data_IF_753525794700
#
_entry.id   IF_753525794700
#
_cell.length_a   1.000
_cell.length_b   1.000
_cell.length_c   1.000
_cell.angle_alpha   90.00
_cell.angle_beta   90.00
_cell.angle_gamma   90.00
#
_symmetry.space_group_name_H-M   'P 1'
#
loop_
_entity.id
_entity.type
_entity.pdbx_description
1 polymer ?
#
# COMPACT_ATOMS: atom_id res chain seq x y z
N UNK A 1 -5.17 33.37 14.92
CA UNK A 1 -6.12 33.90 13.48
C UNK A 1 -6.48 32.04 12.44
N UNK A 2 -6.85 32.42 12.70
CA UNK A 2 -7.69 31.66 11.34
C UNK A 2 -7.36 32.19 10.07
N UNK A 3 -6.56 31.51 9.12
CA UNK A 3 -6.34 32.30 8.06
C UNK A 3 -7.55 31.64 7.14
N UNK A 4 -7.38 32.67 5.80
CA UNK A 4 -8.61 32.93 4.55
C UNK A 4 -9.64 31.33 4.26
N UNK A 5 -8.96 30.70 4.33
CA UNK A 5 -9.46 29.35 3.71
C UNK A 5 -10.27 28.34 4.65
N UNK A 6 -10.57 28.56 6.27
CA UNK A 6 -11.36 27.32 7.19
C UNK A 6 -10.25 26.69 7.53
N UNK A 7 -8.89 26.56 7.04
CA UNK A 7 -7.43 25.67 7.78
C UNK A 7 -7.18 25.97 8.80
N UNK A 8 -6.61 25.55 10.01
CA UNK A 8 -6.25 26.18 10.77
C UNK A 8 -4.55 26.55 10.96
N UNK A 9 -3.94 27.48 11.27
CA UNK A 9 -2.66 27.84 10.78
C UNK A 9 -1.93 27.04 11.72
N UNK A 10 -0.41 26.62 11.09
CA UNK A 10 0.71 25.65 11.69
C UNK A 10 0.83 26.07 13.14
N UNK A 11 0.71 26.48 13.88
CA UNK A 11 0.67 26.55 15.19
C UNK A 11 -0.41 26.04 15.98
N UNK A 12 -2.10 26.83 15.52
CA UNK A 12 -3.05 26.37 16.12
C UNK A 12 -3.15 25.32 15.88
N UNK A 13 -2.87 24.12 15.09
CA UNK A 13 -2.80 22.87 14.52
C UNK A 13 -1.75 21.74 15.08
N UNK A 14 -0.58 22.61 15.46
CA UNK A 14 0.03 21.56 16.47
C UNK A 14 -0.19 21.81 17.75
N UNK A 15 -0.35 22.92 18.33
CA UNK A 15 -1.14 22.61 19.47
C UNK A 15 -2.41 22.05 19.93
N UNK A 16 -3.28 21.76 19.03
CA UNK A 16 -4.81 21.24 18.99
C UNK A 16 -4.12 19.77 18.66
N UNK A 17 -2.73 19.14 18.42
CA UNK A 17 -2.80 17.60 17.80
C UNK A 17 -2.06 16.96 19.33
N UNK A 18 -3.33 16.18 19.32
CA UNK A 18 -2.38 15.09 20.98
C UNK A 18 -1.60 14.76 20.70
N UNK A 19 -1.07 14.35 22.25
CA UNK A 19 0.40 14.09 21.88
C UNK A 19 0.85 12.79 21.70
N UNK A 20 -0.41 11.42 22.00
CA UNK A 20 -0.14 10.29 21.81
C UNK A 20 -0.25 10.06 20.21
N UNK A 21 -0.73 11.28 19.02
CA UNK A 21 -0.67 11.03 18.14
C UNK A 21 0.52 10.84 17.82
N UNK A 22 0.33 9.93 16.74
CA UNK A 22 2.00 9.14 16.30
C UNK A 22 2.02 9.75 14.98
N UNK A 23 2.63 10.92 14.49
CA UNK A 23 2.81 12.14 13.77
C UNK A 23 3.72 11.13 12.19
N UNK A 24 4.18 9.97 12.49
CA UNK A 24 5.28 9.37 11.76
C UNK A 24 4.38 8.45 10.23
N UNK A 25 3.21 8.15 11.58
CA UNK A 25 2.42 7.41 10.56
C UNK A 25 1.55 8.52 9.72
N UNK A 26 1.08 9.59 10.32
CA UNK A 26 0.09 9.98 9.61
C UNK A 26 1.27 10.67 8.20
N UNK A 27 2.62 10.94 8.04
CA UNK A 27 3.37 11.57 7.13
C UNK A 27 3.46 10.02 6.53
N UNK A 28 3.84 9.15 6.46
CA UNK A 28 4.05 7.89 5.96
C UNK A 28 2.58 7.46 5.12
N UNK A 29 1.51 8.41 5.41
CA UNK A 29 0.42 7.65 4.87
C UNK A 29 0.45 8.54 4.17
N UNK A 30 0.17 9.64 3.89
CA UNK A 30 0.27 11.17 2.73
C UNK A 30 0.75 10.70 1.72
N UNK A 31 2.65 10.70 2.39
CA UNK A 31 3.56 10.82 1.53
C UNK A 31 3.02 8.83 0.42
N UNK A 32 2.73 8.17 0.68
CA UNK A 32 2.49 7.18 0.10
C UNK A 32 1.32 7.30 -0.42
N UNK A 33 0.17 7.92 -0.17
CA UNK A 33 -0.68 8.66 -1.03
C UNK A 33 -0.57 9.45 -2.14
N UNK A 34 0.82 10.50 -1.98
CA UNK A 34 0.85 11.34 -3.06
C UNK A 34 1.84 10.73 -4.11
N UNK A 35 2.70 9.47 -3.24
CA UNK A 35 3.82 8.47 -4.09
C UNK A 35 2.56 7.91 -5.25
N UNK A 36 1.62 7.45 -4.88
CA UNK A 36 0.44 6.33 -5.40
C UNK A 36 -0.05 6.92 -6.78
N UNK A 37 -0.54 8.41 -6.40
CA UNK A 37 -1.16 9.25 -7.14
C UNK A 37 0.33 9.83 -8.51
N UNK A 38 1.39 10.19 -7.27
CA UNK A 38 2.26 10.57 -9.08
C UNK A 38 2.22 9.21 -9.58
N UNK A 39 2.82 8.10 -8.75
CA UNK A 39 3.49 6.69 -9.75
C UNK A 39 2.03 6.04 -10.60
N UNK A 40 1.51 6.25 -10.50
CA UNK A 40 0.65 6.48 -11.45
C UNK A 40 0.46 7.44 -12.44
N UNK A 41 0.61 8.28 -12.35
CA UNK A 41 0.12 9.36 -13.41
C UNK A 41 1.57 9.10 -14.19
N UNK A 42 3.29 8.78 -13.94
CA UNK A 42 4.26 8.98 -14.39
C UNK A 42 4.03 7.42 -15.41
N UNK A 43 3.36 6.32 -14.55
CA UNK A 43 3.36 4.98 -15.80
C UNK A 43 2.41 5.23 -16.43
N UNK A 44 1.55 5.97 -16.25
CA UNK A 44 0.29 6.14 -17.35
C UNK A 44 0.86 7.11 -18.42
N UNK A 45 1.86 6.52 -18.96
CA UNK A 45 2.34 8.04 -20.48
C UNK A 45 1.56 7.35 -21.79
N UNK A 46 0.77 7.70 -22.27
CA UNK A 46 -0.01 7.80 -23.02
C UNK A 46 0.94 8.39 -24.50
N UNK A 47 1.94 7.58 -25.16
CA UNK A 47 2.45 8.06 -26.46
C UNK A 47 1.69 8.33 -27.59
N UNK A 48 1.78 9.93 -27.74
CA UNK A 48 0.94 9.68 -28.88
C UNK A 48 1.76 9.66 -30.48
N UNK A 49 1.42 8.88 -31.17
CA UNK A 49 2.31 8.25 -32.24
C UNK A 49 1.51 8.50 -33.75
N UNK A 50 1.88 9.19 -34.72
CA UNK A 50 1.31 9.18 -35.90
C UNK A 50 -0.67 9.80 -35.90
N UNK A 51 -0.71 10.63 -34.51
CA UNK A 51 -2.09 11.04 -34.69
C UNK A 51 -2.87 9.95 -34.07
N UNK A 52 -2.45 8.34 -33.62
CA UNK A 52 -3.14 7.79 -32.56
C UNK A 52 -2.39 7.50 -31.24
N UNK A 53 -3.10 8.06 -30.13
CA UNK A 53 -2.77 7.45 -29.04
C UNK A 53 -3.04 6.59 -28.65
N UNK A 54 -1.79 6.22 -28.76
CA UNK A 54 -1.01 4.51 -28.20
C UNK A 54 -0.81 4.62 -26.40
N UNK A 55 -1.79 3.47 -25.47
CA UNK A 55 -0.81 3.48 -24.11
C UNK A 55 0.23 2.51 -24.26
N UNK A 56 1.30 3.60 -23.77
CA UNK A 56 2.94 2.57 -23.64
C UNK A 56 3.07 2.90 -22.24
N UNK A 57 3.59 2.43 -21.60
CA UNK A 57 4.19 2.02 -20.06
C UNK A 57 5.77 2.26 -20.26
N UNK A 58 6.22 3.43 -19.40
CA UNK A 58 7.69 3.77 -19.40
C UNK A 58 8.72 2.71 -18.95
N UNK A 59 7.97 1.30 -18.10
CA UNK A 59 8.18 0.45 -17.54
C UNK A 59 8.67 -0.22 -18.39
N UNK A 60 7.93 -0.87 -19.46
CA UNK A 60 8.02 -1.62 -20.80
C UNK A 60 9.52 -1.06 -21.50
N UNK A 61 9.81 0.06 -21.66
CA UNK A 61 10.55 0.58 -22.09
C UNK A 61 11.97 0.85 -21.20
N UNK A 62 12.12 0.64 -20.12
CA UNK A 62 13.71 1.04 -19.48
C UNK A 62 13.97 0.43 -18.48
N UNK A 63 14.61 -0.55 -18.26
CA UNK A 63 15.31 -1.28 -16.83
C UNK A 63 15.73 -0.24 -16.06
N UNK A 64 15.63 1.09 -16.15
CA UNK A 64 15.81 1.68 -15.17
C UNK A 64 14.46 1.89 -14.05
N UNK A 65 13.57 2.49 -14.78
CA UNK A 65 12.39 2.34 -14.66
C UNK A 65 11.92 1.53 -13.50
N UNK A 66 11.73 0.19 -14.05
CA UNK A 66 11.58 -1.23 -14.13
C UNK A 66 12.31 -1.49 -12.30
N UNK A 67 13.49 -0.92 -12.36
CA UNK A 67 14.58 -0.96 -11.13
C UNK A 67 13.82 0.58 -10.22
N UNK A 68 13.73 1.45 -10.68
CA UNK A 68 12.64 2.34 -9.58
C UNK A 68 11.55 1.91 -8.84
N UNK A 69 10.70 0.76 -9.28
CA UNK A 69 9.83 0.33 -9.02
C UNK A 69 10.13 -0.04 -7.42
N UNK A 70 11.29 -0.76 -6.95
CA UNK A 70 11.98 -1.09 -6.13
C UNK A 70 11.86 -0.19 -4.95
N UNK A 71 11.87 1.60 -5.08
CA UNK A 71 12.02 2.55 -4.35
C UNK A 71 10.74 2.97 -4.41
N UNK A 72 9.54 3.16 -5.44
CA UNK A 72 8.54 4.04 -5.28
C UNK A 72 7.36 2.72 -4.95
N UNK A 73 7.94 1.30 -4.35
CA UNK A 73 6.51 0.50 -4.54
C UNK A 73 5.84 0.82 -3.22
N UNK A 74 5.10 1.86 -2.82
CA UNK A 74 4.39 2.69 -1.60
C UNK A 74 3.51 1.22 -0.75
N UNK A 75 3.38 0.73 -1.33
CA UNK A 75 1.67 -0.16 -1.07
C UNK A 75 2.36 -0.60 0.25
N UNK A 76 3.34 -1.34 0.23
CA UNK A 76 3.85 -2.15 1.71
C UNK A 76 3.61 -0.86 2.91
N UNK A 77 4.18 0.50 2.67
CA UNK A 77 4.13 1.48 3.51
C UNK A 77 2.88 1.56 4.10
N UNK A 78 1.58 2.27 2.70
CA UNK A 78 0.44 2.31 3.37
C UNK A 78 -0.38 1.11 4.09
N UNK A 79 -0.28 -0.22 4.36
CA UNK A 79 -0.73 -1.53 4.72
C UNK A 79 -0.21 -1.26 6.18
N UNK A 80 1.74 -0.80 6.09
CA UNK A 80 1.85 -0.87 7.63
C UNK A 80 1.62 0.45 8.58
N UNK A 81 1.02 1.30 7.67
CA UNK A 81 0.90 2.73 8.33
C UNK A 81 -0.60 2.99 8.72
N UNK A 82 -1.64 1.93 7.78
CA UNK A 82 -3.00 1.57 8.25
C UNK A 82 -3.15 1.04 9.34
N UNK A 83 -2.77 -0.20 9.54
CA UNK A 83 -2.46 -1.21 10.17
C UNK A 83 -1.91 -0.13 11.56
N UNK A 84 -0.42 0.01 11.69
CA UNK A 84 -0.61 0.55 12.97
C UNK A 84 -1.08 2.00 13.43
N UNK A 85 -1.96 2.71 12.55
CA UNK A 85 -2.90 3.49 13.46
C UNK A 85 -4.25 2.88 13.67
N UNK A 86 -4.53 1.50 13.33
CA UNK A 86 -5.80 0.49 14.30
C UNK A 86 -5.63 0.15 15.34
N UNK A 87 -4.21 -0.32 15.59
CA UNK A 87 -3.91 -0.86 16.69
C UNK A 87 -4.31 -0.38 18.44
N UNK A 88 -4.46 0.92 18.11
CA UNK A 88 -4.85 1.37 19.73
C UNK A 88 -6.48 1.33 19.68
N UNK A 89 -6.90 1.28 18.54
CA UNK A 89 -8.91 1.28 18.47
C UNK A 89 -9.49 0.17 18.69
N UNK A 90 -8.47 -1.67 19.13
CA UNK A 90 -8.85 -2.56 18.61
C UNK A 90 -8.16 -3.16 20.34
N UNK A 91 -9.16 -3.73 20.98
CA UNK A 91 -8.73 -4.27 22.30
C UNK A 91 -9.80 -5.34 22.20
N UNK A 92 -9.70 -6.65 22.99
CA UNK A 92 -10.00 -7.85 23.35
C UNK A 92 -11.12 -7.69 24.25
N UNK A 93 -12.44 -8.41 23.27
CA UNK A 93 -13.90 -7.85 23.83
C UNK A 93 -14.57 -7.15 23.42
N UNK A 94 -14.08 -6.21 21.87
CA UNK A 94 -14.35 -5.64 21.54
C UNK A 94 -15.66 -6.36 20.26
N UNK A 95 -16.93 -6.30 19.94
CA UNK A 95 -17.49 -6.79 18.69
C UNK A 95 -16.67 -6.31 17.74
N UNK A 96 -16.47 -7.41 16.79
CA UNK A 96 -15.16 -7.51 15.54
C UNK A 96 -15.72 -6.95 14.43
N UNK A 97 -17.41 -7.34 14.18
CA UNK A 97 -17.97 -6.85 13.04
C UNK A 97 -18.84 -5.67 13.07
N UNK A 98 -19.04 -4.77 14.35
CA UNK A 98 -19.43 -3.78 14.59
C UNK A 98 -18.22 -2.59 14.33
N UNK A 99 -17.40 -3.23 14.97
CA UNK A 99 -15.47 -2.28 14.80
C UNK A 99 -15.49 -2.41 13.37
N UNK A 100 -15.17 -3.12 12.88
CA UNK A 100 -14.85 -3.43 11.18
C UNK A 100 -15.52 -2.58 10.12
N UNK A 101 -17.58 -2.62 10.50
CA UNK A 101 -18.44 -1.75 9.59
C UNK A 101 -18.71 -0.53 9.81
N UNK A 102 -17.64 0.29 11.18
CA UNK A 102 -17.52 1.34 11.25
C UNK A 102 -16.58 2.06 11.02
N UNK A 103 -15.59 1.08 10.71
CA UNK A 103 -14.21 1.46 9.73
C UNK A 103 -14.57 1.31 7.97
N UNK A 104 -14.95 0.73 7.88
CA UNK A 104 -15.11 -0.01 6.30
C UNK A 104 -16.17 1.25 5.94
N UNK A 105 -17.64 1.40 6.71
CA UNK A 105 -18.43 2.57 6.30
C UNK A 105 -17.63 3.95 5.99
N UNK A 106 -16.65 4.18 7.12
CA UNK A 106 -15.88 5.78 6.66
C UNK A 106 -15.19 5.61 5.39
N UNK A 107 -14.65 4.61 4.98
CA UNK A 107 -13.71 4.33 3.99
C UNK A 107 -14.64 4.21 2.85
N UNK A 108 -15.78 3.79 2.51
CA UNK A 108 -16.73 3.39 1.05
C UNK A 108 -17.36 4.31 1.33
N UNK A 109 -17.72 4.96 1.98
CA UNK A 109 -18.22 6.18 1.99
C UNK A 109 -17.93 7.36 0.79
N UNK A 110 -16.74 8.15 0.80
CA UNK A 110 -16.15 8.75 -0.25
C UNK A 110 -16.39 8.03 -1.84
N UNK A 111 -15.98 6.43 -1.34
CA UNK A 111 -15.48 5.94 -2.62
C UNK A 111 -17.03 5.61 -3.27
N UNK A 112 -18.02 5.33 -2.13
CA UNK A 112 -19.79 5.23 -3.18
C UNK A 112 -20.02 6.47 -4.10
N UNK A 113 -19.74 8.18 -3.44
CA UNK A 113 -20.18 8.91 -4.27
C UNK A 113 -19.01 8.95 -5.56
N UNK A 114 -17.79 8.45 -5.40
CA UNK A 114 -16.57 8.50 -6.36
C UNK A 114 -17.15 7.41 -7.52
N UNK A 115 -17.89 6.44 -6.96
CA UNK A 115 -18.20 5.22 -8.06
C UNK A 115 -19.20 5.59 -8.67
N UNK A 116 -20.38 6.29 -7.98
CA UNK A 116 -21.61 6.62 -8.54
C UNK A 116 -21.14 7.95 -9.42
N UNK A 117 -20.23 8.61 -9.05
CA UNK A 117 -20.07 9.38 -10.64
C UNK A 117 -19.41 8.62 -11.61
N UNK A 118 -18.41 7.73 -11.65
CA UNK A 118 -17.84 7.07 -13.04
C UNK A 118 -19.17 6.19 -13.53
N UNK A 119 -19.68 5.95 -12.62
CA UNK A 119 -21.05 5.28 -13.23
C UNK A 119 -21.95 5.56 -13.93
N UNK A 120 -22.44 6.83 -13.11
CA UNK A 120 -23.15 8.27 -14.42
C UNK A 120 -21.90 8.34 -15.70
N UNK A 121 -21.09 9.10 -15.38
CA UNK A 121 -20.20 9.06 -16.52
C UNK A 121 -19.76 8.48 -17.30
N UNK A 122 -19.71 7.00 -16.92
CA UNK A 122 -18.91 5.85 -17.99
C UNK A 122 -20.76 5.67 -19.12
N UNK A 123 -21.79 5.06 -18.33
CA UNK A 123 -22.99 5.49 -19.49
C UNK A 123 -23.45 6.15 -19.76
N UNK A 124 -23.27 7.67 -19.89
CA UNK A 124 -23.25 8.82 -20.57
C UNK A 124 -21.88 8.70 -21.94
N UNK A 125 -20.76 8.17 -21.35
CA UNK A 125 -19.49 8.50 -22.59
C UNK A 125 -19.37 7.22 -23.16
N UNK A 126 -20.21 5.86 -22.90
CA UNK A 126 -20.85 4.98 -23.34
C UNK A 126 -20.90 5.13 -25.52
N UNK A 127 -22.04 5.43 -25.73
CA UNK A 127 -22.33 6.19 -26.77
C UNK A 127 -21.11 7.30 -27.07
N UNK A 128 -20.57 8.02 -26.60
CA UNK A 128 -20.10 9.33 -27.29
C UNK A 128 -18.86 8.99 -27.51
N UNK A 129 -18.18 7.85 -26.57
CA UNK A 129 -16.55 8.06 -27.14
C UNK A 129 -16.68 6.37 -27.93
N UNK A 130 -15.53 6.46 -29.34
CA UNK A 130 -14.45 5.25 -29.32
C UNK A 130 -14.45 4.55 -28.17
N UNK A 131 -14.45 3.21 -28.73
CA UNK A 131 -14.42 1.67 -27.47
C UNK A 131 -12.72 2.15 -26.96
N UNK A 132 -11.43 2.26 -27.80
CA UNK A 132 -10.25 2.05 -27.71
C UNK A 132 -10.31 3.91 -26.67
N UNK A 133 -11.04 4.46 -26.28
CA UNK A 133 -10.90 5.62 -25.05
C UNK A 133 -11.69 5.08 -24.33
N UNK A 134 -12.76 4.38 -24.54
CA UNK A 134 -13.89 3.70 -23.30
C UNK A 134 -13.30 2.68 -22.14
N UNK A 135 -12.59 1.73 -22.86
CA UNK A 135 -12.48 1.02 -21.98
C UNK A 135 -11.05 1.57 -20.82
N UNK A 136 -9.95 2.10 -21.30
CA UNK A 136 -8.99 2.39 -20.63
C UNK A 136 -9.50 3.63 -19.41
N UNK A 137 -10.37 3.93 -20.35
CA UNK A 137 -11.16 5.07 -19.33
C UNK A 137 -11.85 4.46 -18.16
N UNK A 138 -12.58 3.25 -18.25
CA UNK A 138 -12.95 2.59 -17.36
C UNK A 138 -12.57 1.64 -16.22
N UNK A 139 -11.45 1.24 -16.65
CA UNK A 139 -10.03 0.16 -16.51
C UNK A 139 -9.51 1.33 -15.34
N UNK A 140 -9.30 2.15 -15.47
CA UNK A 140 -8.53 3.18 -14.72
C UNK A 140 -9.58 3.40 -13.56
N UNK A 141 -10.92 4.37 -13.83
CA UNK A 141 -11.63 4.02 -13.10
C UNK A 141 -11.96 3.39 -11.58
N UNK A 142 -11.71 2.30 -11.95
CA UNK A 142 -11.70 1.00 -11.07
C UNK A 142 -10.47 0.44 -10.64
N UNK A 143 -9.01 1.05 -11.38
CA UNK A 143 -8.29 0.65 -10.97
C UNK A 143 -7.77 -0.07 -9.78
N UNK A 144 -7.75 1.23 -8.71
CA UNK A 144 -7.45 1.40 -8.00
C UNK A 144 -8.47 0.67 -6.60
N UNK A 145 -9.16 0.05 -6.82
CA UNK A 145 -10.10 0.03 -6.03
C UNK A 145 -10.10 -2.01 -5.29
N UNK A 146 -9.49 -2.37 -5.97
CA UNK A 146 -9.18 -3.60 -5.07
C UNK A 146 -7.89 -3.42 -4.46
N UNK A 147 -7.21 -2.21 -4.46
CA UNK A 147 -6.50 -2.33 -2.88
C UNK A 147 -7.06 -2.04 -1.60
N UNK A 148 -8.46 -1.05 -2.25
CA UNK A 148 -9.52 -0.65 -0.97
C UNK A 148 -9.99 -2.21 -0.41
N UNK A 149 -10.30 -2.90 -1.20
CA UNK A 149 -10.83 -4.42 -0.94
C UNK A 149 -9.66 -4.81 -0.07
N UNK A 150 -8.26 -5.35 -0.65
CA UNK A 150 -7.22 -5.70 0.24
C UNK A 150 -7.11 -5.44 1.85
N UNK A 151 -7.56 -3.95 1.83
CA UNK A 151 -7.21 -2.77 2.67
C UNK A 151 -8.49 -3.17 4.39
N UNK A 152 -9.13 -3.36 3.62
CA UNK A 152 -10.51 -3.71 4.63
C UNK A 152 -10.11 -5.49 4.93
N UNK A 153 -9.77 -6.31 4.04
CA UNK A 153 -8.91 -7.60 4.25
C UNK A 153 -7.88 -7.34 5.15
N UNK A 154 -7.01 -6.95 5.20
CA UNK A 154 -6.06 -7.05 6.15
C UNK A 154 -6.47 -5.62 7.55
N UNK A 155 -7.72 -5.18 7.81
CA UNK A 155 -8.58 -4.32 8.86
C UNK A 155 -8.95 -5.95 9.56
N UNK A 156 -9.87 -6.31 8.48
CA UNK A 156 -10.53 -7.72 9.10
C UNK A 156 -9.88 -9.06 9.95
N UNK A 157 -8.31 -9.24 9.38
CA UNK A 157 -7.26 -9.71 9.88
C UNK A 157 -6.64 -9.21 11.28
N UNK A 158 -7.61 -7.66 11.83
CA UNK A 158 -6.76 -7.21 12.82
C UNK A 158 -7.15 -7.71 14.58
N UNK A 159 -7.70 -8.56 14.65
CA UNK A 159 -8.03 -10.08 15.95
C UNK A 159 -6.72 -10.87 15.68
N UNK A 160 -6.38 -11.62 14.96
CA UNK A 160 -5.20 -12.28 14.71
C UNK A 160 -3.65 -11.50 15.00
N UNK A 161 -3.68 -10.11 13.85
CA UNK A 161 -2.45 -9.31 14.43
C UNK A 161 -2.33 -8.86 15.80
N UNK A 162 -3.49 -8.71 16.39
CA UNK A 162 -3.24 -8.05 17.63
C UNK A 162 -2.72 -8.99 18.80
N UNK A 163 -2.70 -10.07 18.18
CA UNK A 163 -2.10 -11.21 18.99
C UNK A 163 -0.81 -11.40 18.99
N UNK A 164 0.30 -10.78 18.08
CA UNK A 164 1.32 -10.68 17.81
C UNK A 164 2.15 -9.40 19.19
N UNK A 165 2.54 -10.08 19.97
CA UNK A 165 2.82 -9.59 21.44
C UNK A 165 4.46 -9.84 21.69
N UNK A 166 5.03 -10.20 20.60
CA UNK A 166 6.71 -10.94 21.08
C UNK A 166 6.88 -10.85 19.31
N UNK A 167 8.66 -10.42 20.00
CA UNK A 167 9.21 -10.57 18.07
C UNK A 167 9.25 -12.02 17.93
N UNK A 168 9.54 -13.16 18.47
CA UNK A 168 9.11 -14.57 18.42
C UNK A 168 7.83 -14.63 17.43
N UNK A 169 6.58 -14.10 17.82
CA UNK A 169 5.51 -14.22 17.33
C UNK A 169 5.41 -13.43 16.04
N UNK A 170 6.23 -12.71 15.82
CA UNK A 170 6.17 -11.83 14.69
C UNK A 170 7.18 -12.61 13.79
N UNK A 171 8.42 -13.23 14.12
CA UNK A 171 8.86 -13.86 12.98
C UNK A 171 8.25 -14.84 12.66
N UNK A 172 7.60 -15.80 13.60
CA UNK A 172 6.81 -17.28 13.20
C UNK A 172 5.63 -16.69 12.29
N UNK A 173 4.89 -15.93 12.32
CA UNK A 173 3.62 -15.22 11.79
C UNK A 173 4.34 -14.52 10.15
N UNK A 174 5.08 -14.08 10.35
CA UNK A 174 5.94 -13.64 8.70
C UNK A 174 6.67 -14.67 8.16
N UNK A 175 7.19 -15.49 8.89
CA UNK A 175 7.96 -16.40 8.26
C UNK A 175 6.18 -17.92 7.43
N UNK A 176 5.09 -17.66 8.35
CA UNK A 176 4.44 -18.57 8.12
C UNK A 176 3.80 -18.05 6.48
N UNK A 177 2.88 -16.60 6.49
CA UNK A 177 2.81 -16.06 5.39
C UNK A 177 3.74 -16.18 4.43
N UNK A 178 4.93 -15.67 4.64
CA UNK A 178 5.91 -15.87 3.80
C UNK A 178 5.85 -17.10 2.93
N UNK A 179 6.33 -18.06 3.97
CA UNK A 179 6.34 -19.87 3.41
C UNK A 179 5.21 -20.40 2.34
N UNK A 180 3.60 -20.04 3.01
CA UNK A 180 2.31 -19.89 2.35
C UNK A 180 2.62 -18.98 0.79
N UNK A 181 2.96 -18.18 0.81
CA UNK A 181 3.35 -17.31 -0.84
C UNK A 181 4.26 -18.30 -1.93
N UNK A 182 5.42 -18.72 -0.79
CA UNK A 182 6.14 -19.46 -1.52
C UNK A 182 5.93 -20.89 -2.33
N UNK A 183 4.82 -21.25 -1.75
CA UNK A 183 3.89 -22.84 -1.27
C UNK A 183 3.02 -22.02 -2.61
N UNK A 184 2.55 -21.18 -2.41
CA UNK A 184 1.69 -20.77 -3.96
C UNK A 184 2.09 -20.68 -4.95
N UNK A 185 3.73 -19.85 -5.22
CA UNK A 185 4.04 -19.66 -6.14
C UNK A 185 4.11 -20.84 -6.73
N UNK A 186 4.95 -21.66 -5.84
CA UNK A 186 5.83 -22.91 -6.77
C UNK A 186 4.41 -24.09 -7.33
N UNK A 187 3.23 -23.93 -6.69
CA UNK A 187 1.99 -24.36 -7.68
C UNK A 187 1.49 -23.54 -9.06
N UNK A 188 1.54 -22.08 -8.88
CA UNK A 188 1.46 -21.27 -10.09
C UNK A 188 2.64 -21.63 -10.82
N UNK A 189 3.78 -21.89 -10.44
CA UNK A 189 4.82 -22.71 -11.68
C UNK A 189 4.96 -23.89 -12.25
N UNK A 190 4.56 -24.70 -11.19
CA UNK A 190 4.55 -26.37 -11.75
C UNK A 190 2.93 -27.02 -12.26
N UNK A 191 2.13 -26.18 -11.52
CA UNK A 191 0.45 -26.78 -12.24
C UNK A 191 -0.40 -25.79 -12.70
N UNK A 192 -0.82 -26.55 -13.67
CA UNK A 192 -1.76 -25.41 -15.01
C UNK A 192 -3.23 -25.03 -14.29
N UNK A 193 -3.12 -25.38 -12.56
CA UNK A 193 -3.99 -25.19 -11.90
C UNK A 193 -4.51 -23.65 -11.69
N UNK A 194 -5.20 -23.03 -12.02
CA UNK A 194 -5.89 -21.68 -13.06
C UNK A 194 -5.15 -20.75 -12.09
N UNK A 195 -5.47 -19.97 -12.78
CA UNK A 195 -4.76 -18.18 -12.67
C UNK A 195 -5.28 -17.75 -11.18
N UNK A 196 -6.62 -18.03 -11.07
CA UNK A 196 -7.40 -18.06 -9.37
C UNK A 196 -6.50 -18.30 -8.23
N UNK A 197 -5.99 -19.36 -8.42
CA UNK A 197 -5.25 -19.85 -6.81
C UNK A 197 -4.12 -18.96 -6.61
N UNK A 198 -3.30 -18.04 -7.26
CA UNK A 198 -2.39 -17.14 -7.64
C UNK A 198 -3.11 -15.65 -6.47
N UNK A 199 -4.14 -15.68 -6.66
CA UNK A 199 -4.76 -14.36 -5.60
C UNK A 199 -4.61 -14.74 -4.22
N UNK A 200 -4.48 -15.80 -3.95
CA UNK A 200 -4.27 -16.46 -2.58
C UNK A 200 -3.11 -15.50 -1.78
N UNK A 201 -2.23 -15.21 -2.84
CA UNK A 201 -0.80 -14.42 -2.71
C UNK A 201 -1.69 -12.50 -1.94
N UNK A 202 -2.73 -12.79 -1.92
CA UNK A 202 -3.24 -11.28 -1.34
C UNK A 202 -3.11 -11.15 0.52
N UNK A 203 -2.65 -12.49 1.10
CA UNK A 203 -1.80 -12.43 2.18
C UNK A 203 -0.78 -11.77 2.18
N UNK A 204 0.22 -11.44 1.53
CA UNK A 204 1.29 -10.76 1.25
C UNK A 204 0.94 -9.46 1.85
N UNK A 205 -0.09 -8.58 1.87
CA UNK A 205 -0.33 -7.49 2.21
C UNK A 205 -0.54 -7.55 4.20
N UNK A 206 -0.68 -8.98 4.56
CA UNK A 206 -0.76 -8.91 5.85
C UNK A 206 1.05 -8.81 6.26
N UNK A 207 1.42 -8.68 5.93
CA UNK A 207 2.93 -8.65 6.39
C UNK A 207 3.40 -7.32 6.40
N UNK A 208 3.15 -6.56 5.81
CA UNK A 208 3.25 -4.85 6.05
C UNK A 208 2.29 -4.52 7.35
N UNK A 209 1.11 -5.38 7.45
CA UNK A 209 0.51 -4.70 8.60
C UNK A 209 0.78 -5.74 10.05
N UNK A 210 1.58 -6.86 10.13
CA UNK A 210 2.45 -7.76 11.17
C UNK A 210 3.60 -6.29 11.53
N UNK A 211 4.08 -5.94 10.70
CA UNK A 211 5.49 -4.98 10.91
C UNK A 211 4.49 -3.70 11.60
N UNK A 212 3.57 -3.17 10.90
CA UNK A 212 3.08 -1.46 11.65
C UNK A 212 2.33 -2.20 13.23
N UNK A 213 2.13 -2.99 13.35
CA UNK A 213 1.50 -4.02 14.53
C UNK A 213 2.70 -3.86 15.64
N UNK A 214 4.06 -4.35 15.29
CA UNK A 214 5.16 -4.46 15.67
C UNK A 214 5.89 -3.30 16.37
N UNK A 215 5.50 -2.76 14.75
CA UNK A 215 6.46 -1.15 15.37
C UNK A 215 5.52 -0.37 16.56
N UNK A 216 3.97 -0.32 16.31
CA UNK A 216 3.54 0.37 17.48
C UNK A 216 3.75 -0.02 19.07
N UNK A 217 3.79 -1.72 19.02
CA UNK A 217 4.18 -2.26 20.19
C UNK A 217 5.73 -2.36 20.37
N UNK A 218 6.64 -1.01 19.81
CA UNK A 218 8.20 -1.43 19.86
C UNK A 218 8.59 -2.45 20.19
N UNK A 219 8.03 -3.96 19.32
CA UNK A 219 8.85 -5.28 19.13
C UNK A 219 10.13 -5.10 18.60
N UNK A 220 10.35 -4.08 17.77
CA UNK A 220 11.70 -4.09 16.66
C UNK A 220 12.71 -3.44 17.06
N UNK A 221 13.85 -3.63 17.70
CA UNK A 221 15.14 -3.03 17.46
C UNK A 221 15.70 -2.28 16.64
N UNK A 222 16.09 -1.31 15.94
CA UNK A 222 16.59 -0.52 15.06
C UNK A 222 17.90 -1.37 14.22
N UNK A 223 18.24 -2.02 15.14
CA UNK A 223 19.76 -3.25 14.15
C UNK A 223 19.17 -4.31 13.95
N UNK A 224 17.79 -5.22 14.44
CA UNK A 224 17.26 -6.11 14.23
C UNK A 224 16.30 -5.56 12.88
N UNK A 225 15.85 -4.63 12.65
CA UNK A 225 15.29 -3.91 11.34
C UNK A 225 16.11 -3.84 10.28
N UNK A 226 17.12 -3.52 10.53
CA UNK A 226 18.47 -3.33 9.23
C UNK A 226 19.09 -4.84 8.65
N UNK A 227 19.25 -5.61 9.85
CA UNK A 227 19.49 -6.90 9.32
C UNK A 227 18.50 -7.39 9.20
N UNK A 228 17.03 -7.70 9.63
CA UNK A 228 15.87 -8.16 8.22
C UNK A 228 15.93 -7.65 6.80
N UNK A 229 16.06 -6.51 6.62
CA UNK A 229 15.89 -5.32 5.86
C UNK A 229 17.08 -5.57 4.46
N UNK A 230 18.38 -6.51 5.21
CA UNK A 230 19.27 -6.40 4.46
C UNK A 230 19.19 -8.32 4.00
N UNK A 231 18.92 -8.88 4.90
CA UNK A 231 18.89 -10.02 4.82
C UNK A 231 17.58 -10.63 3.66
N UNK A 232 16.62 -9.91 3.94
CA UNK A 232 15.72 -10.13 2.57
C UNK A 232 15.87 -8.87 1.37
N UNK A 233 16.51 -8.08 1.11
CA UNK A 233 17.13 -7.48 0.39
C UNK A 233 18.01 -8.87 -0.42
N UNK A 234 18.69 -9.31 0.23
CA UNK A 234 19.78 -10.41 -0.43
C UNK A 234 18.77 -11.48 -0.84
N UNK A 235 17.77 -12.03 -0.06
CA UNK A 235 16.79 -12.84 -0.95
C UNK A 235 16.20 -12.63 -2.33
N UNK A 236 15.81 -11.35 -1.65
CA UNK A 236 15.20 -10.87 -3.37
C UNK A 236 16.18 -11.01 -4.58
N UNK A 237 17.48 -10.33 -4.04
CA UNK A 237 18.40 -10.10 -5.30
C UNK A 237 18.92 -12.07 -5.57
N UNK A 238 18.28 -12.86 -5.02
CA UNK A 238 18.55 -14.61 -4.83
C UNK A 238 17.37 -14.81 -6.13
N UNK A 239 16.36 -14.40 -5.44
CA UNK A 239 14.83 -14.94 -6.45
C UNK A 239 15.02 -13.66 -7.27
N UNK A 240 15.98 -12.68 -7.71
CA UNK A 240 15.65 -12.38 -9.40
C UNK A 240 16.53 -12.90 -9.98
N UNK A 241 17.97 -13.68 -9.20
CA UNK A 241 19.11 -13.81 -10.16
C UNK A 241 19.37 -15.22 -10.68
N UNK A 242 17.96 -15.81 -9.66
CA UNK A 242 17.97 -17.59 -9.97
C UNK A 242 16.88 -18.32 -9.82
N UNK A 243 16.12 -17.31 -9.48
CA UNK A 243 14.87 -17.82 -9.80
C UNK A 243 13.79 -17.18 -11.00
N UNK A 244 12.20 -17.85 -10.97
CA UNK A 244 11.62 -17.28 -12.27
C UNK A 244 11.26 -15.64 -12.35
N UNK A 245 11.68 -15.09 -11.35
CA UNK A 245 11.37 -13.87 -10.60
C UNK A 245 11.66 -12.73 -11.50
N UNK A 246 10.93 -11.43 -12.15
CA UNK A 246 11.27 -10.38 -12.84
C UNK A 246 11.27 -9.11 -12.00
N UNK A 247 12.51 -7.99 -12.44
CA UNK A 247 13.05 -7.05 -11.93
C UNK A 247 11.92 -5.51 -11.59
N UNK A 248 10.80 -5.73 -12.32
CA UNK A 248 9.36 -5.24 -11.86
C UNK A 248 8.47 -5.43 -11.04
N UNK A 249 8.58 -4.68 -10.06
CA UNK A 249 7.24 -5.29 -9.12
C UNK A 249 5.77 -4.84 -9.19
N UNK A 250 6.21 -4.40 -10.29
CA UNK A 250 4.45 -4.11 -10.90
C UNK A 250 4.57 -4.59 -11.88
N UNK A 251 3.08 -4.69 -12.41
CA UNK A 251 2.64 -5.91 -13.36
C UNK A 251 3.14 -5.05 -14.66
N UNK A 252 3.64 -5.84 -15.23
CA UNK A 252 4.25 -5.29 -16.91
C UNK A 252 3.51 -6.37 -18.03
N UNK A 253 3.13 -5.71 -19.31
CA UNK A 253 2.75 -6.88 -20.13
C UNK A 253 3.97 -7.12 -20.52
N UNK A 254 4.02 -8.75 -20.89
CA UNK A 254 5.01 -9.86 -21.28
C UNK A 254 5.72 -10.36 -19.87
N UNK A 255 5.62 -9.78 -19.01
CA UNK A 255 6.18 -10.58 -17.89
C UNK A 255 5.71 -12.38 -17.97
N UNK A 256 6.57 -13.14 -17.55
CA UNK A 256 6.57 -14.69 -17.53
C UNK A 256 5.76 -14.81 -15.97
N UNK A 257 6.48 -14.27 -14.90
CA UNK A 257 5.31 -13.93 -13.97
C UNK A 257 5.09 -12.75 -13.14
N UNK A 258 4.02 -12.04 -13.55
CA UNK A 258 3.65 -10.77 -12.60
C UNK A 258 3.78 -10.87 -11.36
N UNK A 259 4.53 -9.72 -10.52
CA UNK A 259 4.72 -9.83 -9.23
C UNK A 259 3.74 -9.10 -8.64
N UNK A 260 3.05 -8.26 -9.14
CA UNK A 260 1.81 -7.70 -8.70
C UNK A 260 0.47 -8.43 -8.43
N UNK A 261 0.17 -9.08 -9.81
CA UNK A 261 -1.05 -9.35 -10.20
C UNK A 261 -0.99 -10.36 -10.77
N UNK A 262 -1.22 -11.61 -9.70
CA UNK A 262 -1.32 -11.42 -8.47
C UNK A 262 0.37 -11.87 -7.78
N UNK A 263 -0.08 -11.11 -6.55
CA UNK A 263 1.19 -10.97 -5.93
C UNK A 263 2.12 -12.35 -5.64
N UNK A 264 3.34 -11.89 -5.73
CA UNK A 264 5.21 -12.94 -5.69
C UNK A 264 5.59 -12.83 -4.63
N UNK A 265 6.08 -13.94 -4.32
CA UNK A 265 7.44 -14.01 -3.28
C UNK A 265 8.18 -12.87 -3.65
N UNK A 266 8.57 -12.69 -4.27
CA UNK A 266 9.80 -11.50 -4.78
C UNK A 266 8.90 -10.11 -3.87
N UNK A 267 7.50 -9.61 -4.50
CA UNK A 267 6.99 -8.58 -3.78
C UNK A 267 6.70 -8.78 -1.86
N UNK A 268 6.48 -9.98 -1.88
CA UNK A 268 6.30 -10.51 -0.32
C UNK A 268 7.67 -9.92 0.49
N UNK A 269 8.95 -10.24 -0.04
CA UNK A 269 10.12 -10.08 0.51
C UNK A 269 10.39 -8.40 -0.03
N UNK A 270 10.04 -7.66 -0.66
CA UNK A 270 10.08 -6.73 -0.78
C UNK A 270 9.18 -5.64 0.34
N UNK A 271 7.97 -6.36 0.39
CA UNK A 271 7.39 -5.89 1.48
C UNK A 271 7.69 -6.04 2.91
N UNK A 272 8.43 -7.08 3.05
CA UNK A 272 9.45 -6.84 4.50
C UNK A 272 10.57 -5.88 4.53
N UNK A 273 11.18 -5.75 3.52
CA UNK A 273 12.42 -4.81 3.63
C UNK A 273 12.03 -3.48 3.32
N UNK A 274 10.65 -2.94 2.91
CA UNK A 274 10.00 -2.11 2.77
C UNK A 274 9.58 -1.24 4.43
N UNK A 275 8.55 -2.72 5.29
CA UNK A 275 8.36 -2.51 6.33
C UNK A 275 9.58 -2.15 7.68
N UNK A 276 10.34 -2.82 7.49
CA UNK A 276 12.04 -3.03 8.15
C UNK A 276 12.39 -1.61 7.78
N UNK A 277 12.83 -1.22 6.82
CA UNK A 277 13.45 0.24 6.56
C UNK A 277 12.19 1.37 7.03
N UNK A 278 10.99 1.35 7.28
CA UNK A 278 10.10 2.04 7.90
C UNK A 278 9.96 2.26 9.25
N UNK A 279 10.28 0.89 10.07
CA UNK A 279 10.44 0.99 11.29
C UNK A 279 12.03 2.01 11.65
N UNK A 280 13.10 1.79 10.92
CA UNK A 280 13.78 1.91 10.86
C UNK A 280 14.39 3.64 10.99
N UNK A 281 13.16 4.14 9.55
CA UNK A 281 13.32 5.53 9.60
C UNK A 281 12.34 6.37 10.55
N UNK A 282 11.37 5.77 11.25
CA UNK A 282 10.10 6.34 11.65
C UNK A 282 10.74 7.29 12.95
N UNK A 283 11.51 6.82 13.74
CA UNK A 283 12.13 7.82 14.52
C UNK A 283 12.81 9.29 14.15
N UNK A 284 13.65 9.43 12.62
CA UNK A 284 13.90 10.39 12.19
C UNK A 284 12.30 11.30 11.23
N UNK A 285 11.53 10.28 10.52
CA UNK A 285 10.26 11.03 10.06
C UNK A 285 9.65 11.65 10.91
N UNK A 286 9.89 11.40 12.60
CA UNK A 286 8.74 11.47 13.75
C UNK A 286 9.84 13.42 14.34
N UNK A 287 10.52 13.12 14.04
CA UNK A 287 11.82 14.18 14.31
C UNK A 287 11.49 15.60 13.26
N UNK A 288 11.46 15.04 11.99
CA UNK A 288 10.76 15.78 11.21
C UNK A 288 9.22 16.03 10.80
N UNK A 289 8.54 15.50 11.17
CA UNK A 289 7.46 16.03 11.21
C UNK A 289 7.29 16.78 12.84
N UNK A 290 7.94 17.19 13.38
CA UNK A 290 7.85 18.17 14.42
C UNK A 290 8.04 19.40 13.87
N UNK A 291 8.10 19.55 12.67
CA UNK A 291 8.60 21.22 11.91
C UNK A 291 6.93 21.69 11.73
N UNK A 292 6.52 22.64 12.03
CA UNK A 292 4.87 23.09 11.68
C UNK A 292 4.51 22.86 10.57
N UNK A 293 5.30 23.27 9.38
CA UNK A 293 5.22 23.22 8.18
C UNK A 293 4.94 21.99 7.44
N UNK A 294 5.54 21.16 8.12
CA UNK A 294 5.16 19.56 7.24
C UNK A 294 4.27 18.77 7.92
N UNK A 295 4.17 19.18 9.66
CA UNK A 295 2.93 18.58 10.10
C UNK A 295 1.34 19.29 9.84
N UNK A 296 1.52 20.31 8.89
CA UNK A 296 0.09 21.52 8.23
C UNK A 296 -0.01 20.70 7.36
N UNK A 297 0.93 20.30 6.37
CA UNK A 297 0.97 19.79 5.24
C UNK A 297 -0.03 18.47 5.34
N UNK A 298 0.84 17.48 5.95
CA UNK A 298 0.40 16.31 6.59
C UNK A 298 -1.26 15.99 6.84
N UNK A 299 -1.43 17.06 8.15
CA UNK A 299 -2.49 17.19 8.82
C UNK A 299 -3.43 17.60 7.74
N UNK A 300 -3.60 18.45 6.93
CA UNK A 300 -4.48 18.96 5.89
C UNK A 300 -4.92 17.60 4.88
N UNK A 301 -3.40 17.19 4.27
CA UNK A 301 -4.04 15.96 3.34
C UNK A 301 -4.47 14.76 3.94
N UNK A 302 -4.26 14.55 5.24
CA UNK A 302 -5.23 13.40 6.01
C UNK A 302 -6.18 14.28 6.32
N UNK A 303 -7.01 15.38 6.74
CA UNK A 303 -8.16 15.85 7.26
C UNK A 303 -8.84 15.42 5.64
N UNK A 304 -8.24 15.73 3.94
CA UNK A 304 -9.45 14.79 3.59
C UNK A 304 -9.47 14.01 3.11
N UNK A 305 -8.38 13.11 3.56
CA UNK A 305 -8.82 11.28 3.65
C UNK A 305 -9.41 10.73 4.63
N UNK A 306 -9.39 11.60 6.11
CA UNK A 306 -10.20 11.10 7.14
C UNK A 306 -11.65 12.56 7.54
N UNK A 307 -11.66 13.03 6.69
CA UNK A 307 -13.04 13.84 6.79
C UNK A 307 -13.74 13.17 8.16
N UNK A 308 -13.63 14.49 8.98
CA UNK A 308 -13.51 14.43 10.65
C UNK A 308 -15.05 13.79 10.70
#
# INVERSE_FOLDING_TARGET
MTSLTGFPSPAELAERTPADRDRAIDVIRITALVGVVVGHTVMATSVIRGGVLRWDNLLTTSTTFQALTWIFQIMPLFFFAGAAACVPSWRPGTNWGGWLMKRAARLFRPVFYYLSFWAVALVIFYPLLPQHVYEPVAGVSIQLLWFLGAYVLVLAAMPVLSRITSTARLAASVTAVYAMIAAVDAVRLHCSAGPSLGYLNLAVWLIPAMFGVAYRRRLLTRARAIGTAAIFLATNVALLCWGPYELSLVGIEGQRLPNMSPPSLLLAGHAIILSALAVVAAPAIARWARRPRVWWLAAIGNSGAMTL
#
